data_IF_928403991856
#
_entry.id   IF_928403991856
#
_cell.length_a   1.000
_cell.length_b   1.000
_cell.length_c   1.000
_cell.angle_alpha   90.00
_cell.angle_beta   90.00
_cell.angle_gamma   90.00
#
_symmetry.space_group_name_H-M   'P 1'
#
loop_
_entity.id
_entity.type
_entity.pdbx_description
1 polymer ?
#
# COMPACT_ATOMS: atom_id res chain seq x y z
N UNK A 1 -16.27 -7.58 2.83
CA UNK A 1 -15.04 -8.70 1.93
C UNK A 1 -14.10 -7.58 1.50
N UNK A 2 -12.91 -7.78 1.56
CA UNK A 2 -12.09 -7.51 0.69
C UNK A 2 -11.57 -8.95 -0.45
N UNK A 3 -11.70 -8.87 -1.54
CA UNK A 3 -10.93 -9.75 -2.34
C UNK A 3 -9.33 -9.98 -2.39
N UNK A 4 -8.72 -10.88 -1.79
CA UNK A 4 -7.42 -11.19 -1.62
C UNK A 4 -6.87 -12.07 -2.55
N UNK A 5 -7.70 -12.70 -3.37
CA UNK A 5 -7.10 -13.94 -4.75
C UNK A 5 -8.33 -14.03 -5.39
N UNK A 6 -7.95 -14.48 -6.26
CA UNK A 6 -8.90 -15.82 -7.36
C UNK A 6 -8.15 -16.47 -7.65
N UNK A 7 -8.96 -17.78 -8.16
CA UNK A 7 -8.60 -19.36 -8.82
C UNK A 7 -9.25 -19.18 -9.48
N UNK A 8 -9.05 -19.77 -11.11
CA UNK A 8 -9.32 -20.22 -12.31
C UNK A 8 -9.90 -21.86 -11.49
N UNK A 9 -11.15 -22.19 -11.99
CA UNK A 9 -11.51 -23.76 -12.02
C UNK A 9 -11.94 -23.95 -13.40
N UNK A 10 -12.03 -24.98 -14.09
CA UNK A 10 -12.70 -25.44 -15.42
C UNK A 10 -14.34 -26.20 -14.78
N UNK A 11 -14.46 -25.97 -13.33
CA UNK A 11 -16.07 -26.94 -13.08
C UNK A 11 -16.58 -25.79 -12.07
N UNK A 12 -17.98 -25.81 -12.04
CA UNK A 12 -18.51 -24.86 -11.33
C UNK A 12 -18.72 -25.80 -9.44
N UNK A 13 -19.98 -25.23 -8.85
CA UNK A 13 -19.69 -25.99 -7.76
C UNK A 13 -20.76 -27.08 -7.67
N UNK A 14 -21.34 -27.41 -8.90
CA UNK A 14 -21.92 -28.79 -8.84
C UNK A 14 -21.63 -29.53 -9.94
N UNK A 15 -20.08 -29.53 -10.36
CA UNK A 15 -19.27 -30.23 -11.02
C UNK A 15 -19.14 -30.05 -12.92
N UNK A 16 -20.11 -28.99 -13.29
CA UNK A 16 -20.15 -28.85 -14.66
C UNK A 16 -19.25 -27.98 -15.35
N UNK A 17 -19.17 -28.32 -16.35
CA UNK A 17 -17.67 -27.97 -16.69
C UNK A 17 -18.09 -26.33 -17.54
N UNK A 18 -17.31 -25.12 -16.58
CA UNK A 18 -17.37 -23.92 -17.01
C UNK A 18 -16.14 -23.32 -16.37
N UNK A 19 -15.62 -22.44 -17.58
CA UNK A 19 -14.80 -21.53 -16.73
C UNK A 19 -15.21 -20.56 -15.53
N UNK A 20 -14.59 -20.88 -14.23
CA UNK A 20 -15.17 -20.19 -13.03
C UNK A 20 -13.95 -19.61 -12.49
N UNK A 21 -14.48 -18.46 -12.11
CA UNK A 21 -13.63 -17.45 -11.32
C UNK A 21 -13.69 -17.55 -9.70
N UNK A 22 -13.37 -17.71 -8.94
CA UNK A 22 -13.35 -18.43 -7.35
C UNK A 22 -12.40 -17.05 -7.04
N UNK A 23 -13.51 -16.13 -6.52
CA UNK A 23 -12.81 -15.15 -5.32
C UNK A 23 -12.69 -15.79 -3.99
N UNK A 24 -11.33 -15.50 -3.46
CA UNK A 24 -10.88 -15.88 -2.41
C UNK A 24 -11.24 -14.64 -1.39
N UNK A 25 -12.00 -14.40 -0.78
CA UNK A 25 -12.73 -13.22 -0.04
C UNK A 25 -12.50 -13.37 1.68
N UNK A 26 -11.88 -11.88 1.93
CA UNK A 26 -11.51 -11.91 3.60
C UNK A 26 -12.67 -11.08 3.64
N UNK A 27 -13.11 -11.04 5.49
CA UNK A 27 -13.66 -10.37 5.88
C UNK A 27 -12.83 -8.79 5.72
N UNK A 28 -13.76 -7.95 5.66
CA UNK A 28 -13.19 -6.19 6.08
C UNK A 28 -12.67 -6.62 6.93
N UNK A 29 -13.65 -6.57 7.99
CA UNK A 29 -12.96 -6.41 9.85
C UNK A 29 -11.46 -7.37 9.77
N UNK A 30 -11.16 -8.35 9.09
CA UNK A 30 -9.97 -9.13 9.08
C UNK A 30 -8.99 -8.33 8.85
N UNK A 31 -8.93 -7.66 7.78
CA UNK A 31 -7.68 -6.97 6.99
C UNK A 31 -7.18 -5.61 7.50
N UNK A 32 -8.82 -5.12 8.28
CA UNK A 32 -8.45 -3.65 9.57
C UNK A 32 -8.28 -4.23 10.68
N UNK A 33 -8.20 -5.63 11.23
CA UNK A 33 -8.74 -6.26 12.80
C UNK A 33 -7.26 -6.92 12.87
N UNK A 34 -6.31 -7.02 11.47
CA UNK A 34 -5.23 -7.75 12.40
C UNK A 34 -4.14 -6.79 13.49
N UNK A 35 -5.13 -5.81 13.66
CA UNK A 35 -4.74 -4.96 14.60
C UNK A 35 -6.27 -4.46 15.70
N UNK A 36 -7.08 -5.26 15.95
CA UNK A 36 -8.32 -4.66 16.58
C UNK A 36 -8.83 -5.75 17.39
N UNK A 37 -9.04 -6.86 17.32
CA UNK A 37 -9.42 -8.01 18.24
C UNK A 37 -8.15 -8.54 19.39
N UNK A 38 -7.07 -8.59 18.98
CA UNK A 38 -6.24 -8.94 19.81
C UNK A 38 -5.24 -7.91 20.53
N UNK A 39 -5.44 -6.65 19.26
CA UNK A 39 -4.74 -4.83 20.05
C UNK A 39 -5.37 -4.50 21.06
N UNK A 40 -6.73 -4.84 21.48
CA UNK A 40 -7.44 -4.35 22.34
C UNK A 40 -7.42 -4.72 24.03
N UNK A 41 -7.07 -6.37 23.99
CA UNK A 41 -6.08 -6.65 24.84
C UNK A 41 -5.07 -6.60 25.83
N UNK A 42 -3.98 -6.24 24.31
CA UNK A 42 -3.16 -6.05 24.33
C UNK A 42 -2.61 -4.70 25.03
N UNK A 43 -3.29 -3.47 24.34
CA UNK A 43 -3.21 -2.06 24.68
C UNK A 43 -3.19 -1.35 25.76
N UNK A 44 -3.68 -2.33 27.26
CA UNK A 44 -4.35 -1.92 28.61
C UNK A 44 -3.02 -2.20 29.44
N UNK A 45 -1.86 -2.95 28.32
CA UNK A 45 -0.54 -3.89 29.23
C UNK A 45 0.00 -2.64 29.21
N UNK A 46 0.89 -2.47 30.30
CA UNK A 46 2.58 -2.05 30.31
C UNK A 46 3.41 -2.56 29.61
N UNK A 47 4.46 -1.98 29.10
CA UNK A 47 5.89 -2.06 28.54
C UNK A 47 6.16 -3.40 28.58
N UNK A 48 6.18 -3.38 30.45
CA UNK A 48 6.78 -4.99 30.98
C UNK A 48 5.78 -5.76 30.48
N UNK A 49 4.77 -6.43 30.74
CA UNK A 49 3.59 -6.79 30.29
C UNK A 49 3.60 -7.47 29.06
N UNK A 50 3.31 -6.64 27.95
CA UNK A 50 4.25 -6.84 26.66
C UNK A 50 5.43 -7.50 26.31
N UNK A 51 6.56 -7.16 27.09
CA UNK A 51 7.72 -7.55 26.71
C UNK A 51 7.71 -9.27 27.10
N UNK A 52 7.17 -8.82 28.10
CA UNK A 52 7.01 -10.78 28.90
C UNK A 52 6.50 -11.32 27.81
N UNK A 53 5.07 -11.14 27.89
CA UNK A 53 4.62 -11.66 26.51
C UNK A 53 4.54 -11.90 25.09
N UNK A 54 5.81 -10.86 24.35
CA UNK A 54 6.57 -11.50 23.74
C UNK A 54 7.66 -12.12 23.37
N UNK A 55 8.14 -12.18 24.67
CA UNK A 55 9.38 -13.13 25.24
C UNK A 55 8.47 -14.71 25.18
N UNK A 56 7.64 -14.63 26.16
CA UNK A 56 7.16 -15.75 26.05
C UNK A 56 6.62 -16.81 24.73
N UNK A 57 6.18 -15.73 23.54
CA UNK A 57 5.22 -15.84 22.50
C UNK A 57 6.88 -16.39 21.32
N UNK A 58 8.12 -16.14 21.55
CA UNK A 58 8.93 -16.42 20.79
C UNK A 58 9.05 -18.12 20.54
N UNK A 59 8.26 -18.55 20.28
CA UNK A 59 8.37 -20.15 20.00
C UNK A 59 9.99 -20.50 19.71
N UNK A 60 11.03 -20.88 20.91
CA UNK A 60 12.41 -22.13 20.32
C UNK A 60 11.36 -23.25 20.24
N UNK A 61 10.86 -23.25 18.76
CA UNK A 61 11.13 -25.24 18.22
C UNK A 61 9.74 -25.64 18.11
N UNK A 62 8.78 -24.53 17.79
CA UNK A 62 7.58 -24.70 17.15
C UNK A 62 7.27 -24.99 16.08
N UNK A 63 7.02 -25.95 15.06
CA UNK A 63 6.91 -26.01 13.72
C UNK A 63 5.49 -25.03 13.16
N UNK A 64 6.38 -24.06 12.24
CA UNK A 64 5.78 -22.94 11.89
C UNK A 64 5.09 -23.53 10.85
N UNK A 65 3.88 -24.17 11.00
CA UNK A 65 2.87 -24.22 9.54
C UNK A 65 3.12 -22.97 8.81
N UNK A 66 3.71 -22.99 7.36
CA UNK A 66 3.66 -22.29 6.32
C UNK A 66 2.12 -21.61 6.13
N UNK A 67 1.77 -20.44 5.92
CA UNK A 67 0.56 -20.02 5.36
C UNK A 67 0.43 -19.08 4.51
N UNK A 68 0.31 -20.26 3.53
CA UNK A 68 0.22 -19.60 2.02
C UNK A 68 -0.54 -19.04 1.37
N UNK A 69 -0.15 -17.57 0.47
CA UNK A 69 -1.02 -16.62 0.31
C UNK A 69 -0.41 -16.23 -1.22
N UNK A 70 -1.80 -15.98 -2.14
CA UNK A 70 -1.94 -15.83 -3.58
C UNK A 70 -1.91 -14.75 -3.56
N UNK A 71 -0.60 -13.20 -3.67
CA UNK A 71 -0.63 -12.17 -3.79
C UNK A 71 -1.25 -11.62 -5.48
N UNK A 72 -2.35 -10.75 -5.82
CA UNK A 72 -1.92 -10.69 -7.38
C UNK A 72 -1.44 -9.35 -7.36
N UNK A 73 -0.63 -9.37 -7.84
CA UNK A 73 0.12 -7.70 -8.34
C UNK A 73 -0.30 -7.31 -9.60
N UNK A 74 -0.29 -6.11 -10.12
CA UNK A 74 -0.64 -5.60 -11.69
C UNK A 74 1.01 -4.78 -11.48
N UNK A 75 1.41 -5.39 -12.63
CA UNK A 75 2.58 -5.01 -13.24
C UNK A 75 2.30 -3.19 -13.13
N UNK A 76 3.51 -2.38 -12.28
CA UNK A 76 3.27 -0.60 -12.82
C UNK A 76 4.06 -0.50 -13.76
N UNK A 77 4.12 0.41 -14.56
CA UNK A 77 4.94 0.91 -15.65
C UNK A 77 5.84 2.29 -14.84
N UNK A 78 6.85 1.07 -15.36
CA UNK A 78 8.39 1.85 -14.83
C UNK A 78 8.83 3.01 -15.35
N UNK A 79 8.14 3.40 -16.61
CA UNK A 79 7.79 4.84 -17.18
C UNK A 79 7.63 5.73 -16.27
N UNK A 80 6.28 5.24 -15.72
CA UNK A 80 5.65 6.51 -14.81
C UNK A 80 6.46 6.57 -13.89
N UNK A 81 7.12 5.44 -13.07
CA UNK A 81 7.41 5.52 -11.74
C UNK A 81 9.00 6.30 -12.17
N UNK A 82 9.77 6.12 -12.93
CA UNK A 82 10.60 7.15 -12.86
C UNK A 82 10.06 8.66 -13.50
N UNK A 83 9.17 8.90 -14.49
CA UNK A 83 9.31 10.07 -14.46
C UNK A 83 8.74 10.63 -13.11
N UNK A 84 7.50 9.85 -12.36
CA UNK A 84 7.40 11.28 -11.37
C UNK A 84 8.49 11.12 -10.20
N UNK A 85 9.77 10.13 -9.97
CA UNK A 85 10.90 10.59 -9.36
C UNK A 85 11.45 11.46 -10.42
N UNK A 86 11.67 11.61 -11.66
CA UNK A 86 12.57 12.47 -11.75
C UNK A 86 11.88 14.48 -11.62
N UNK A 87 10.07 14.29 -12.60
CA UNK A 87 9.60 15.40 -11.61
C UNK A 87 9.45 15.88 -10.24
N UNK A 88 10.07 14.89 -9.42
CA UNK A 88 9.96 15.27 -8.04
C UNK A 88 11.44 16.11 -7.66
N UNK A 89 12.42 15.40 -8.75
CA UNK A 89 13.91 16.23 -8.51
C UNK A 89 14.61 15.57 -6.99
N UNK A 90 13.96 15.02 -6.61
CA UNK A 90 14.40 14.84 -4.83
C UNK A 90 13.63 15.50 -3.80
N UNK A 91 12.72 15.91 -4.45
CA UNK A 91 12.08 17.07 -3.29
C UNK A 91 10.56 16.60 -3.41
N UNK A 92 9.99 15.79 -1.92
CA UNK A 92 8.60 15.45 -1.74
C UNK A 92 7.82 16.89 -2.32
N UNK A 93 6.53 16.16 -2.79
CA UNK A 93 5.57 16.83 -3.47
C UNK A 93 4.47 17.48 -2.98
N UNK A 94 4.77 16.66 -1.73
CA UNK A 94 3.29 17.00 -0.51
C UNK A 94 4.35 18.07 0.40
N UNK A 95 5.60 17.47 1.32
CA UNK A 95 6.05 18.41 2.42
C UNK A 95 7.05 19.21 1.87
N UNK A 96 7.56 19.39 0.38
CA UNK A 96 8.58 20.12 0.07
C UNK A 96 10.29 20.24 0.40
N UNK A 97 9.81 18.70 1.41
CA UNK A 97 11.43 18.73 2.13
C UNK A 97 12.06 17.64 1.15
N UNK A 98 13.76 17.75 1.30
CA UNK A 98 14.41 17.07 0.61
C UNK A 98 14.01 15.24 0.84
N UNK A 99 14.23 14.01 -0.12
CA UNK A 99 14.42 13.24 0.61
C UNK A 99 15.01 12.86 1.12
N UNK A 100 14.91 11.80 2.36
CA UNK A 100 15.42 11.75 4.10
C UNK A 100 16.57 10.89 3.62
N UNK A 101 16.95 10.53 2.79
CA UNK A 101 18.14 9.18 2.69
C UNK A 101 18.49 9.20 1.03
N UNK A 102 19.60 8.82 0.87
CA UNK A 102 19.84 8.67 -0.80
C UNK A 102 20.02 6.85 -0.33
N UNK A 103 19.52 6.49 -1.60
CA UNK A 103 19.66 4.87 -1.60
C UNK A 103 21.47 4.72 -2.21
N UNK A 104 21.81 3.26 -2.09
CA UNK A 104 22.54 2.90 -2.27
C UNK A 104 23.24 2.99 -4.06
N UNK A 105 22.47 3.23 -4.51
CA UNK A 105 23.22 4.50 -5.83
C UNK A 105 23.35 5.45 -5.67
N UNK A 106 23.45 6.34 -4.33
CA UNK A 106 22.88 8.09 -4.97
C UNK A 106 22.42 8.60 -4.67
N UNK A 107 21.18 8.13 -5.25
CA UNK A 107 19.55 8.28 -5.80
C UNK A 107 18.86 8.93 -4.60
N UNK A 108 18.22 10.06 -4.71
CA UNK A 108 17.18 10.55 -3.64
C UNK A 108 15.97 9.36 -3.33
N UNK A 109 15.91 9.12 -1.89
CA UNK A 109 14.25 8.48 -1.71
C UNK A 109 13.32 8.59 -1.45
N UNK A 110 12.14 8.44 -2.88
CA UNK A 110 10.86 9.10 -2.15
C UNK A 110 10.31 7.85 -2.97
N UNK A 111 8.93 7.56 -2.53
CA UNK A 111 8.20 6.45 -2.87
C UNK A 111 6.49 7.36 -3.92
N UNK A 112 6.49 6.61 -5.04
CA UNK A 112 5.55 7.21 -6.06
C UNK A 112 4.21 6.36 -5.12
N UNK A 113 3.00 7.61 -5.12
CA UNK A 113 2.20 7.12 -3.95
C UNK A 113 0.76 7.60 -5.43
N UNK A 114 0.10 6.67 -5.68
CA UNK A 114 -1.40 6.90 -6.69
C UNK A 114 -2.49 7.64 -5.77
N UNK A 115 -2.90 8.82 -6.21
CA UNK A 115 -4.15 9.72 -5.75
C UNK A 115 -5.34 8.60 -5.95
N UNK A 116 -5.35 7.82 -6.65
CA UNK A 116 -6.51 7.02 -7.39
C UNK A 116 -6.30 5.89 -6.98
N UNK A 117 -6.75 5.03 -6.13
CA UNK A 117 -6.25 3.45 -6.16
C UNK A 117 -6.05 2.97 -7.34
N UNK A 118 -5.15 2.03 -7.76
CA UNK A 118 -5.36 0.41 -8.74
C UNK A 118 -6.17 -0.21 -8.07
N UNK A 119 -6.44 -0.25 -7.14
CA UNK A 119 -7.63 -1.37 -6.71
C UNK A 119 -8.83 -0.99 -7.16
N UNK A 120 -8.96 0.33 -6.86
CA UNK A 120 -10.33 0.94 -7.40
C UNK A 120 -10.51 0.93 -9.14
N UNK A 121 -9.66 0.69 -9.32
CA UNK A 121 -9.82 1.43 -11.39
C UNK A 121 -8.88 1.83 -11.55
N UNK A 122 -7.86 2.68 -10.78
CA UNK A 122 -7.43 4.12 -10.95
C UNK A 122 -6.32 3.79 -12.02
N UNK A 123 -5.96 4.88 -12.59
CA UNK A 123 -5.28 4.70 -13.98
C UNK A 123 -3.55 4.80 -13.18
N UNK A 124 -3.07 4.29 -14.02
CA UNK A 124 -1.27 3.65 -13.89
C UNK A 124 -0.42 5.32 -14.75
N UNK A 125 -0.53 6.51 -14.63
CA UNK A 125 -0.98 7.82 -15.29
C UNK A 125 0.15 9.04 -14.49
N UNK A 126 0.66 9.92 -15.39
CA UNK A 126 1.12 10.31 -14.49
C UNK A 126 0.74 11.73 -13.82
N UNK A 127 -0.74 12.07 -14.51
CA UNK A 127 -1.29 13.10 -13.76
C UNK A 127 -2.07 12.47 -12.12
N UNK A 128 -2.35 11.20 -11.72
CA UNK A 128 -2.39 10.55 -10.81
C UNK A 128 -1.22 9.88 -9.73
N UNK A 129 -0.17 10.72 -9.95
CA UNK A 129 1.05 10.02 -9.28
C UNK A 129 1.71 10.64 -8.76
N UNK A 130 2.41 10.28 -7.53
CA UNK A 130 2.99 11.93 -6.74
C UNK A 130 4.43 10.98 -6.72
N UNK A 131 5.73 11.93 -6.49
CA UNK A 131 6.69 11.38 -5.73
C UNK A 131 6.85 11.57 -4.02
N UNK A 132 6.82 11.25 -3.56
CA UNK A 132 6.36 11.59 -1.56
C UNK A 132 7.50 11.23 -0.95
N UNK A 133 8.06 11.32 0.17
CA UNK A 133 8.34 10.98 1.02
C UNK A 133 8.13 9.75 2.04
N UNK A 134 8.79 9.07 2.50
CA UNK A 134 7.98 7.43 3.03
C UNK A 134 6.90 8.23 4.40
N UNK A 135 7.25 9.35 5.31
CA UNK A 135 6.56 9.74 6.33
C UNK A 135 5.07 10.54 5.45
N UNK A 136 5.29 11.36 4.32
CA UNK A 136 4.13 11.75 3.52
C UNK A 136 3.38 10.09 2.95
N UNK A 137 3.81 9.60 2.52
CA UNK A 137 3.10 8.37 1.86
C UNK A 137 2.57 7.24 3.39
N UNK A 138 3.13 7.09 4.35
CA UNK A 138 2.75 6.84 5.18
C UNK A 138 0.83 7.48 5.92
N UNK A 139 0.94 8.74 6.14
CA UNK A 139 -0.20 9.67 6.20
C UNK A 139 -1.17 9.63 4.97
N UNK A 140 -0.86 9.57 4.01
CA UNK A 140 -1.52 9.52 2.65
C UNK A 140 -2.45 8.68 2.84
N UNK A 141 -1.89 7.33 3.67
CA UNK A 141 -2.25 6.28 3.48
C UNK A 141 -3.33 5.65 5.20
N UNK A 142 -2.60 6.27 6.33
CA UNK A 142 -3.43 5.96 7.58
C UNK A 142 -3.53 7.31 8.59
N UNK A 143 -3.20 8.42 7.96
CA UNK A 143 -3.59 9.91 8.78
C UNK A 143 -4.85 9.51 8.84
N UNK A 144 -5.51 9.75 9.89
CA UNK A 144 -6.55 10.97 10.32
C UNK A 144 -7.09 12.14 8.92
N UNK A 145 -5.94 12.92 8.54
CA UNK A 145 -6.18 13.46 7.20
C UNK A 145 -5.82 13.34 5.77
N UNK A 146 -5.79 11.84 5.97
CA UNK A 146 -5.65 11.10 4.73
C UNK A 146 -6.26 11.78 3.40
N UNK A 147 -7.72 12.17 3.72
CA UNK A 147 -8.77 12.60 2.21
C UNK A 147 -7.90 13.57 2.41
N UNK A 148 -7.81 14.91 3.04
CA UNK A 148 -7.27 16.34 2.49
C UNK A 148 -5.92 16.27 1.94
N UNK A 149 -5.12 15.28 2.45
CA UNK A 149 -3.79 15.00 1.87
C UNK A 149 -3.58 14.54 0.19
N UNK A 150 -4.83 13.65 -0.04
CA UNK A 150 -4.91 12.89 -0.62
C UNK A 150 -5.31 14.06 -2.48
N UNK A 151 -6.43 14.57 -1.75
CA UNK A 151 -6.70 15.79 -2.49
C UNK A 151 -5.43 17.00 -2.64
N UNK A 152 -5.26 17.37 -1.88
CA UNK A 152 -4.31 17.96 -2.10
C UNK A 152 -3.27 17.65 -2.92
N UNK A 153 -2.43 16.37 -2.81
CA UNK A 153 -2.06 15.59 -3.57
C UNK A 153 -2.21 15.74 -5.20
N UNK A 154 -3.69 15.38 -5.12
CA UNK A 154 -4.07 15.24 -6.49
C UNK A 154 -4.33 16.78 -7.56
N UNK A 155 -4.34 17.71 -6.47
CA UNK A 155 -4.31 19.42 -7.48
C UNK A 155 -3.35 19.79 -7.37
N UNK A 156 -1.98 19.54 -6.65
CA UNK A 156 -0.83 19.60 -6.86
C UNK A 156 0.15 19.01 -8.29
N UNK A 157 0.18 17.53 -8.31
CA UNK A 157 -0.38 17.00 -9.37
C UNK A 157 -0.10 17.65 -10.52
N UNK A 158 -1.83 17.80 -10.60
CA UNK A 158 -2.41 18.04 -11.86
C UNK A 158 -2.06 19.53 -11.82
N UNK A 159 -1.65 20.55 -11.12
CA UNK A 159 -0.90 21.81 -11.54
C UNK A 159 0.29 22.03 -12.50
N UNK A 160 1.32 20.81 -11.78
CA UNK A 160 2.60 20.87 -12.69
C UNK A 160 2.55 19.66 -13.64
N UNK A 161 1.56 19.02 -14.07
CA UNK A 161 1.59 18.37 -15.26
C UNK A 161 0.86 19.13 -16.33
N UNK A 162 0.26 20.79 -15.81
CA UNK A 162 -0.72 21.64 -16.70
C UNK A 162 0.34 22.26 -17.29
N UNK A 163 1.62 22.69 -15.61
CA UNK A 163 2.55 23.70 -16.75
C UNK A 163 3.92 23.15 -17.48
N UNK A 164 4.33 21.41 -16.97
CA UNK A 164 4.72 20.93 -18.65
C UNK A 164 4.61 20.68 -19.74
N UNK A 165 3.05 20.98 -19.80
CA UNK A 165 2.25 20.92 -21.50
C UNK A 165 2.39 22.06 -21.62
N UNK A 166 2.63 23.21 -21.18
CA UNK A 166 3.09 24.59 -21.94
C UNK A 166 4.15 24.94 -22.53
N UNK A 167 5.06 23.84 -22.61
CA UNK A 167 6.33 24.23 -22.67
C UNK A 167 6.58 23.16 -23.76
#
# INVERSE_FOLDING_TARGET
MICIGYKLKDKDNKGQDWKVIVFELMPIEVVNSSETASASELSNLSLEELKNKALVSTNHGQEVTPKERIVQYRERSRAVKLYALKRANGICEVCGNEAPFKTAKGEPFLEVHHTRRLSDGGPDHTEWVAAICPNCHRRAHYGLDSYTVNSSIADYVSSKENSLRRV
#
